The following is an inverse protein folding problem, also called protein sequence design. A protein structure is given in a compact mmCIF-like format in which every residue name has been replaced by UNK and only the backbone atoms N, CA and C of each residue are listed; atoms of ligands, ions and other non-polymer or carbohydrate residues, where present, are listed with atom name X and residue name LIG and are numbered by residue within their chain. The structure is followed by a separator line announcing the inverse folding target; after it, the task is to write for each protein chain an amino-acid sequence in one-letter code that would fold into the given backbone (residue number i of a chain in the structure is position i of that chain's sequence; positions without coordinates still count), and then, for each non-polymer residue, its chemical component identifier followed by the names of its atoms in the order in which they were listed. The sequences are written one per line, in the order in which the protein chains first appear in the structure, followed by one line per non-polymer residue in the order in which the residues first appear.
data_IF_738713994024
#
_entry.id   IF_738713994024
#
_cell.length_a   1.000
_cell.length_b   1.000
_cell.length_c   1.000
_cell.angle_alpha   90.00
_cell.angle_beta   90.00
_cell.angle_gamma   90.00
#
_symmetry.space_group_name_H-M   'P 1'
#
loop_
_entity.id
_entity.type
_entity.pdbx_description
1 polymer ?
#
# COMPACT_ATOMS: atom_id res chain seq x y z
N UNK A 1 -3.21 -16.39 33.96
CA UNK A 1 -4.29 -17.03 32.96
C UNK A 1 -3.72 -15.69 31.49
N UNK A 2 -3.08 -15.13 31.42
CA UNK A 2 -3.18 -14.10 30.69
C UNK A 2 -1.74 -14.50 29.89
N UNK A 3 -1.19 -15.39 30.11
CA UNK A 3 0.71 -15.54 29.51
C UNK A 3 0.59 -16.56 28.41
N UNK A 4 -0.54 -17.18 28.28
CA UNK A 4 -0.79 -18.30 27.01
C UNK A 4 -1.09 -17.65 26.05
N UNK A 5 -1.85 -16.30 25.83
CA UNK A 5 -2.50 -15.84 25.03
C UNK A 5 -1.81 -14.92 23.52
N UNK A 6 -0.37 -14.83 23.94
CA UNK A 6 0.46 -14.40 23.36
C UNK A 6 1.39 -14.90 22.30
N UNK A 7 1.31 -16.49 22.70
CA UNK A 7 1.67 -17.26 21.92
C UNK A 7 1.01 -17.76 20.67
N UNK A 8 0.44 -17.46 21.00
CA UNK A 8 -0.67 -18.31 19.74
C UNK A 8 -1.12 -16.75 18.44
N UNK A 9 -0.37 -15.77 18.73
CA UNK A 9 -0.41 -14.76 17.81
C UNK A 9 0.54 -14.72 16.67
N UNK A 10 1.58 -15.47 17.34
CA UNK A 10 2.90 -15.36 16.62
C UNK A 10 2.91 -16.76 15.35
N UNK A 11 1.77 -17.43 15.77
CA UNK A 11 1.83 -18.87 15.02
C UNK A 11 1.19 -18.53 12.94
N UNK A 12 0.37 -17.57 12.95
CA UNK A 12 0.11 -17.05 11.43
C UNK A 12 0.92 -16.14 10.62
N UNK A 13 2.60 -16.23 10.79
CA UNK A 13 3.20 -16.35 9.26
C UNK A 13 2.84 -17.48 9.02
N UNK A 14 2.05 -17.11 7.71
CA UNK A 14 1.62 -18.05 6.79
C UNK A 14 2.81 -18.18 6.08
N UNK A 15 4.20 -19.06 6.17
CA UNK A 15 5.22 -19.49 5.93
C UNK A 15 4.76 -20.49 4.84
N UNK A 16 4.82 -19.72 3.65
CA UNK A 16 4.87 -20.10 2.10
C UNK A 16 6.07 -21.16 1.78
N UNK A 17 5.75 -21.89 2.77
CA UNK A 17 6.76 -23.28 2.23
C UNK A 17 7.15 -23.75 0.88
N UNK A 18 7.31 -22.48 0.13
CA UNK A 18 8.00 -22.66 -1.07
C UNK A 18 9.06 -24.18 -1.65
N UNK A 19 9.11 -25.02 -1.59
CA UNK A 19 9.84 -26.17 -1.09
C UNK A 19 10.95 -26.48 -2.77
N UNK A 20 11.94 -25.81 -2.41
CA UNK A 20 12.92 -26.01 -3.62
C UNK A 20 13.12 -27.97 -4.67
N UNK A 21 12.07 -27.51 -5.63
CA UNK A 21 11.58 -28.64 -6.03
C UNK A 21 10.45 -28.77 -7.37
N UNK A 22 11.08 -28.23 -8.33
CA UNK A 22 11.40 -28.99 -10.05
C UNK A 22 11.85 -27.78 -10.73
N UNK A 23 13.07 -28.40 -11.30
CA UNK A 23 13.57 -27.52 -12.52
C UNK A 23 12.20 -27.87 -13.55
N UNK A 24 11.37 -27.25 -13.69
CA UNK A 24 10.17 -27.60 -14.72
C UNK A 24 10.53 -26.27 -15.79
N UNK A 25 10.68 -26.31 -17.00
CA UNK A 25 10.81 -25.43 -18.00
C UNK A 25 9.47 -24.07 -17.55
N UNK A 26 8.26 -24.50 -16.92
CA UNK A 26 7.17 -23.42 -16.58
C UNK A 26 7.06 -23.10 -15.50
N UNK A 27 7.92 -23.23 -14.35
CA UNK A 27 7.57 -22.78 -13.07
C UNK A 27 8.48 -21.32 -12.99
N UNK A 28 9.20 -21.27 -13.67
CA UNK A 28 9.42 -19.30 -13.84
C UNK A 28 8.42 -18.54 -14.09
N UNK A 29 7.70 -19.36 -15.36
CA UNK A 29 6.37 -18.21 -15.56
C UNK A 29 5.19 -17.91 -14.60
N UNK A 30 4.86 -19.18 -13.98
CA UNK A 30 3.66 -19.07 -13.18
C UNK A 30 4.16 -18.24 -11.84
N UNK A 31 5.29 -18.70 -11.43
CA UNK A 31 5.31 -17.83 -9.75
C UNK A 31 5.80 -16.38 -10.57
N UNK A 32 6.41 -15.86 -11.97
CA UNK A 32 6.30 -14.54 -12.39
C UNK A 32 4.97 -14.21 -12.47
N UNK A 33 3.80 -14.78 -13.31
CA UNK A 33 2.53 -14.00 -13.54
C UNK A 33 2.13 -13.80 -12.00
N UNK A 34 1.72 -14.99 -11.12
CA UNK A 34 1.35 -14.58 -9.83
C UNK A 34 2.03 -13.21 -9.22
N UNK A 35 3.38 -13.08 -9.02
CA UNK A 35 3.98 -12.12 -8.68
C UNK A 35 3.23 -10.79 -9.37
N UNK A 36 3.85 -10.97 -10.43
CA UNK A 36 2.64 -9.35 -11.44
C UNK A 36 1.21 -9.42 -10.96
N UNK A 37 0.94 -10.25 -10.90
CA UNK A 37 -1.05 -10.29 -10.55
C UNK A 37 -0.83 -9.73 -9.16
N UNK A 38 -0.24 -10.04 -7.96
CA UNK A 38 -0.65 -10.01 -7.01
C UNK A 38 -0.30 -8.25 -6.42
N UNK A 39 1.04 -7.86 -6.95
CA UNK A 39 1.61 -6.48 -7.05
C UNK A 39 0.72 -5.86 -7.73
N UNK A 40 0.25 -5.86 -9.35
CA UNK A 40 -0.72 -5.13 -9.51
C UNK A 40 -2.42 -5.01 -8.70
N UNK A 41 -2.88 -6.11 -8.11
CA UNK A 41 -3.60 -5.66 -7.54
C UNK A 41 -3.28 -4.64 -6.43
N UNK A 42 -2.20 -4.60 -6.11
CA UNK A 42 -1.89 -3.84 -4.42
C UNK A 42 -1.78 -2.77 -5.25
N UNK A 43 -1.38 -2.19 -6.43
CA UNK A 43 -1.26 -1.19 -7.00
C UNK A 43 -2.60 -0.59 -7.07
N UNK A 44 -3.46 -1.38 -7.61
CA UNK A 44 -4.81 -0.96 -7.94
C UNK A 44 -5.24 -0.61 -7.01
N UNK A 45 -5.27 -1.39 -5.73
CA UNK A 45 -6.07 -0.67 -4.26
C UNK A 45 -5.23 0.17 -3.74
N UNK A 46 -3.91 0.68 -3.70
CA UNK A 46 -3.23 1.88 -3.76
C UNK A 46 -3.72 2.80 -4.48
N UNK A 47 -4.36 2.74 -5.68
CA UNK A 47 -4.63 3.75 -6.45
C UNK A 47 -6.53 4.35 -6.28
N UNK A 48 -7.17 3.10 -5.33
CA UNK A 48 -8.07 3.44 -4.54
C UNK A 48 -8.33 4.28 -3.36
N UNK A 49 -7.24 3.93 -2.88
CA UNK A 49 -6.59 4.32 -1.62
C UNK A 49 -6.13 6.03 -1.91
N UNK A 50 -5.88 6.43 -2.74
CA UNK A 50 -5.23 7.52 -3.17
C UNK A 50 -6.58 8.30 -3.69
N UNK A 51 -7.42 8.07 -4.40
CA UNK A 51 -8.65 8.65 -4.52
C UNK A 51 -9.03 8.70 -3.43
N UNK A 52 -9.53 7.66 -2.69
CA UNK A 52 -10.28 7.66 -1.40
C UNK A 52 -9.62 8.99 -0.20
N UNK A 53 -8.51 8.77 -0.09
CA UNK A 53 -7.68 10.27 0.40
C UNK A 53 -8.12 11.65 0.13
N UNK A 54 -7.79 11.76 -1.41
CA UNK A 54 -8.01 13.06 -1.59
C UNK A 54 -9.20 13.39 -1.97
N UNK A 55 -10.03 12.61 -2.23
CA UNK A 55 -11.84 13.09 -2.88
C UNK A 55 -12.75 12.94 -1.80
N UNK A 56 -12.06 11.50 -0.85
CA UNK A 56 -13.71 11.92 0.53
C UNK A 56 -12.49 12.27 1.51
N UNK A 57 -11.32 11.78 2.14
CA UNK A 57 -11.35 12.73 3.24
C UNK A 57 -10.61 14.43 2.71
N UNK A 58 -10.18 14.71 1.85
CA UNK A 58 -10.00 16.11 1.45
C UNK A 58 -11.44 16.65 1.62
N UNK A 59 -12.29 16.25 0.93
CA UNK A 59 -13.66 17.33 0.63
C UNK A 59 -14.64 17.12 2.28
N UNK A 60 -14.22 16.01 2.92
CA UNK A 60 -14.65 15.93 4.45
C UNK A 60 -14.23 17.01 5.68
N UNK A 61 -12.47 16.87 5.02
CA UNK A 61 -11.74 18.03 5.92
C UNK A 61 -12.41 19.20 5.50
N UNK A 62 -12.66 19.39 3.82
CA UNK A 62 -13.13 21.11 3.18
C UNK A 62 -14.65 21.22 4.06
N UNK A 63 -15.48 20.47 3.99
CA UNK A 63 -16.64 20.60 4.57
C UNK A 63 -16.31 21.09 6.32
N UNK A 64 -16.03 20.06 7.14
CA UNK A 64 -15.37 20.64 8.13
C UNK A 64 -15.31 22.09 8.66
N UNK A 65 -13.78 22.44 7.65
CA UNK A 65 -13.28 23.79 7.68
C UNK A 65 -13.81 24.92 7.55
N UNK A 66 -15.01 24.71 6.49
CA UNK A 66 -15.65 25.75 6.41
C UNK A 66 -16.81 25.54 7.21
N UNK A 67 -17.62 24.79 7.52
CA UNK A 67 -18.83 24.59 8.91
C UNK A 67 -17.77 25.35 10.54
N UNK A 68 -16.75 25.29 10.28
CA UNK A 68 -15.84 25.53 11.88
C UNK A 68 -15.99 27.17 11.57
N UNK A 69 -15.89 27.88 13.01
CA UNK A 69 -15.46 29.06 13.43
C UNK A 69 -14.19 29.20 12.97
N UNK A 70 -13.84 29.60 12.03
CA UNK A 70 -12.33 29.90 11.23
C UNK A 70 -12.01 31.43 11.75
N UNK A 71 -12.53 32.51 12.08
CA UNK A 71 -12.22 33.32 12.91
C UNK A 71 -11.79 33.52 13.45
N UNK A 72 -11.43 31.83 14.49
CA UNK A 72 -10.44 32.13 15.55
C UNK A 72 -9.36 31.74 15.07
N UNK A 73 -8.02 32.43 15.55
CA UNK A 73 -6.82 31.85 14.49
C UNK A 73 -6.50 30.84 14.62
N UNK A 74 -6.41 29.80 15.83
CA UNK A 74 -5.62 28.61 16.00
C UNK A 74 -6.61 27.57 15.12
N UNK A 75 -8.19 27.88 15.25
CA UNK A 75 -9.31 26.45 14.13
C UNK A 75 -8.88 27.23 12.69
N UNK A 76 -8.53 28.32 12.15
CA UNK A 76 -7.91 28.12 10.75
C UNK A 76 -6.68 27.43 10.50
N UNK A 77 -5.90 28.12 11.56
CA UNK A 77 -4.49 27.43 11.33
C UNK A 77 -4.50 25.64 11.24
N UNK A 78 -5.47 25.25 11.73
CA UNK A 78 -5.74 23.62 12.26
C UNK A 78 -6.39 23.14 11.02
N UNK A 79 -7.35 23.67 10.41
CA UNK A 79 -7.48 23.98 9.37
C UNK A 79 -7.01 23.69 7.87
N UNK A 80 -6.23 24.99 7.61
CA UNK A 80 -4.51 24.98 6.97
C UNK A 80 -4.08 23.65 6.38
N UNK A 81 -3.39 23.61 7.85
CA UNK A 81 -2.40 21.73 8.62
C UNK A 81 -3.38 20.48 8.26
N UNK A 82 -4.83 20.63 8.22
CA UNK A 82 -5.14 19.23 7.78
C UNK A 82 -5.89 19.29 6.38
N UNK A 83 -5.95 20.41 5.61
CA UNK A 83 -5.88 20.15 4.42
C UNK A 83 -4.99 20.45 3.36
N UNK A 84 -3.62 20.73 4.08
CA UNK A 84 -2.73 21.12 3.18
C UNK A 84 -0.97 20.40 3.39
N UNK A 85 -1.52 19.79 4.92
CA UNK A 85 -0.12 18.90 4.65
C UNK A 85 -0.19 17.28 5.67
N UNK A 86 -2.03 17.10 5.94
CA UNK A 86 -2.38 15.83 6.18
C UNK A 86 -2.79 15.03 4.88
N UNK A 87 -3.17 15.73 4.29
CA UNK A 87 -4.08 14.96 2.86
C UNK A 87 -2.90 14.82 1.76
N UNK A 88 -1.82 15.71 1.39
CA UNK A 88 -1.10 15.72 0.85
C UNK A 88 0.37 14.67 1.26
N UNK A 89 0.28 14.93 2.35
CA UNK A 89 1.27 13.36 3.16
C UNK A 89 0.99 12.17 2.73
N UNK A 90 -0.81 11.92 3.03
CA UNK A 90 -1.43 10.60 3.11
C UNK A 90 -0.87 10.47 1.63
N UNK A 91 -0.92 11.42 0.74
CA UNK A 91 -1.13 11.03 -0.93
C UNK A 91 0.37 10.86 -1.37
N UNK A 92 1.71 11.76 -0.67
CA UNK A 92 2.98 11.09 -0.85
C UNK A 92 3.42 9.88 -0.30
N UNK A 93 2.84 9.14 0.61
CA UNK A 93 3.15 8.35 1.51
C UNK A 93 2.58 6.97 0.91
N UNK A 94 1.30 7.10 -0.14
CA UNK A 94 0.33 6.17 -1.22
C UNK A 94 1.40 5.72 -2.21
N UNK A 95 1.64 7.32 -2.80
CA UNK A 95 2.99 7.35 -4.08
C UNK A 95 4.26 6.89 -4.11
N UNK A 96 4.35 6.77 -2.73
CA UNK A 96 5.96 6.34 -2.38
C UNK A 96 5.81 4.51 -1.65
N UNK A 97 4.33 4.27 -1.07
CA UNK A 97 4.05 2.80 -1.65
C UNK A 97 4.19 1.80 -3.23
N UNK A 98 3.55 3.31 -4.10
CA UNK A 98 3.17 2.48 -5.15
C UNK A 98 4.41 2.62 -6.32
N UNK A 99 5.42 3.47 -6.06
CA UNK A 99 6.63 3.58 -6.73
C UNK A 99 7.40 1.97 -5.87
N UNK A 100 7.76 1.99 -4.85
CA UNK A 100 7.80 0.77 -4.01
C UNK A 100 7.43 -0.89 -4.41
N UNK A 101 6.22 -0.47 -4.55
CA UNK A 101 5.32 -1.54 -4.92
C UNK A 101 5.52 -1.98 -6.46
N UNK A 102 6.36 -1.59 -7.42
CA UNK A 102 5.77 -2.35 -8.65
C UNK A 102 6.41 -3.29 -9.20
N UNK A 103 5.15 -3.91 -9.56
CA UNK A 103 5.36 -5.70 -10.31
C UNK A 103 6.74 -5.56 -10.87
N UNK A 104 7.37 -4.88 -11.74
CA UNK A 104 8.60 -4.72 -12.69
C UNK A 104 9.54 -4.98 -12.08
N UNK A 105 9.59 -4.38 -10.82
CA UNK A 105 11.24 -3.81 -10.01
C UNK A 105 11.03 -5.15 -8.89
N UNK A 106 10.29 -5.34 -8.21
CA UNK A 106 9.97 -6.41 -7.48
C UNK A 106 10.01 -8.03 -7.85
N UNK A 107 9.14 -8.40 -8.78
CA UNK A 107 8.95 -9.54 -9.32
C UNK A 107 10.66 -9.57 -9.85
N UNK A 108 11.07 -8.88 -10.71
CA UNK A 108 12.30 -9.23 -10.90
C UNK A 108 13.56 -9.46 -9.68
N UNK A 109 13.21 -8.94 -8.35
CA UNK A 109 14.48 -8.77 -7.29
C UNK A 109 13.81 -9.96 -6.41
N UNK A 110 13.01 -10.08 -6.42
CA UNK A 110 12.62 -11.68 -5.73
C UNK A 110 13.16 -13.32 -6.24
N UNK A 111 13.99 -12.36 -8.50
CA UNK A 111 13.93 -13.78 -9.10
C UNK A 111 12.48 -14.79 -9.44
N UNK A 112 11.09 -14.02 -9.19
CA UNK A 112 10.06 -14.49 -9.84
C UNK A 112 10.20 -14.68 -10.96
N UNK A 113 10.47 -13.48 -11.62
CA UNK A 113 10.55 -13.31 -13.10
C UNK A 113 12.02 -12.95 -13.24
N UNK A 114 12.38 -13.59 -14.88
CA UNK A 114 14.04 -13.26 -15.31
C UNK A 114 13.71 -11.90 -15.45
N UNK A 115 15.03 -11.15 -14.88
CA UNK A 115 14.81 -9.88 -15.01
C UNK A 115 15.39 -9.30 -16.83
N UNK A 116 15.59 -9.99 -17.40
CA UNK A 116 15.38 -9.86 -18.90
C UNK A 116 13.89 -9.92 -19.70
N UNK A 117 13.05 -10.49 -19.15
CA UNK A 117 11.39 -10.54 -19.60
C UNK A 117 10.61 -9.36 -19.54
N UNK A 118 11.03 -8.26 -20.53
CA UNK A 118 10.41 -7.58 -20.86
C UNK A 118 8.86 -7.48 -21.46
N UNK A 119 7.94 -7.14 -20.83
CA UNK A 119 6.59 -7.69 -20.72
C UNK A 119 5.91 -5.89 -21.21
#
# INVERSE_FOLDING_TARGET
MFKYMFILLLTTVVECQVSPSVSSPNAPTILCELCNTGLSLVQTQLTVLESITQNNLGSLINKVCQAAPTDIPIVKALCTVLQENLVNALVTLIQGFKDQTSPRLLCGYMNACDKNVQF
#
